data_IF_049297034580
#
_entry.id   IF_049297034580
#
_cell.length_a   1.000
_cell.length_b   1.000
_cell.length_c   1.000
_cell.angle_alpha   90.00
_cell.angle_beta   90.00
_cell.angle_gamma   90.00
#
_symmetry.space_group_name_H-M   'P 1'
#
loop_
_entity.id
_entity.type
_entity.pdbx_description
1 polymer ?
#
# COMPACT_ATOMS: atom_id res chain seq x y z
N UNK A 1 -22.62 20.25 -2.00
CA UNK A 1 -22.49 19.38 -0.88
C UNK A 1 -22.05 18.42 -1.61
N UNK A 2 -20.95 18.13 -1.06
CA UNK A 2 -20.03 16.86 -1.58
C UNK A 2 -20.24 15.21 -0.50
N UNK A 3 -20.69 14.31 -1.71
CA UNK A 3 -20.76 13.18 -0.29
C UNK A 3 -19.66 12.31 -0.19
N UNK A 4 -19.22 12.04 0.83
CA UNK A 4 -18.11 11.29 1.22
C UNK A 4 -18.16 9.92 0.48
N UNK A 5 -17.38 10.03 -0.32
CA UNK A 5 -17.48 8.20 -0.38
C UNK A 5 -17.26 7.22 0.52
N UNK A 6 -18.09 5.90 0.46
CA UNK A 6 -17.77 5.06 1.44
C UNK A 6 -16.39 4.58 2.09
N UNK A 7 -15.63 4.93 1.59
CA UNK A 7 -13.92 4.17 1.99
C UNK A 7 -13.22 5.72 2.70
N UNK A 8 -13.60 6.88 2.67
CA UNK A 8 -13.53 7.89 3.50
C UNK A 8 -13.54 7.87 4.89
N UNK A 9 -12.51 7.21 5.67
CA UNK A 9 -12.89 7.65 7.17
C UNK A 9 -12.55 8.67 8.01
N UNK A 10 -11.41 9.66 7.48
CA UNK A 10 -11.57 10.98 8.56
C UNK A 10 -11.12 11.95 7.72
N UNK A 11 -11.49 13.29 7.68
CA UNK A 11 -10.60 14.25 6.73
C UNK A 11 -10.07 15.27 8.60
N UNK A 12 -9.43 15.68 8.68
CA UNK A 12 -8.76 16.78 9.44
C UNK A 12 -7.81 17.86 8.83
N UNK A 13 -8.19 19.09 9.03
CA UNK A 13 -7.18 20.14 8.53
C UNK A 13 -6.81 19.31 7.18
N UNK A 14 -5.48 19.43 7.26
CA UNK A 14 -4.55 18.64 5.91
C UNK A 14 -4.38 17.64 5.65
N UNK A 15 -5.06 16.63 6.23
CA UNK A 15 -5.13 14.92 6.42
C UNK A 15 -6.67 14.43 6.10
N UNK A 16 -6.50 13.28 5.25
CA UNK A 16 -7.64 12.31 4.48
C UNK A 16 -7.02 11.34 4.83
N UNK A 17 -7.84 10.46 5.51
CA UNK A 17 -7.52 9.10 5.96
C UNK A 17 -8.55 8.37 5.32
N UNK A 18 -8.33 7.29 3.95
CA UNK A 18 -9.26 6.23 3.46
C UNK A 18 -8.51 4.71 3.36
N UNK A 19 -9.44 4.09 2.66
CA UNK A 19 -9.09 2.42 2.46
C UNK A 19 -9.55 2.05 1.41
N UNK A 20 -8.38 1.51 0.80
CA UNK A 20 -9.16 0.62 -0.46
C UNK A 20 -9.23 -1.09 0.18
N UNK A 21 -10.46 -1.72 -0.72
CA UNK A 21 -10.74 -2.70 -0.48
C UNK A 21 -10.07 -3.50 -1.66
N UNK A 22 -9.13 -4.69 -1.03
CA UNK A 22 -8.65 -5.80 -1.95
C UNK A 22 -9.24 -5.76 -3.38
N UNK A 23 -8.25 -5.59 -4.78
CA UNK A 23 -8.27 -5.82 -5.81
C UNK A 23 -7.26 -6.35 -6.86
N UNK A 24 -8.09 -6.58 -8.07
CA UNK A 24 -6.90 -7.33 -9.03
C UNK A 24 -6.70 -5.68 -9.61
N UNK A 25 -4.74 -6.22 -9.73
CA UNK A 25 -4.39 -4.84 -10.60
C UNK A 25 -2.94 -5.35 -10.70
N UNK A 26 -2.50 -4.63 -11.99
CA UNK A 26 -0.87 -5.14 -12.33
C UNK A 26 -0.02 -4.23 -11.20
N UNK A 27 1.11 -5.39 -10.73
CA UNK A 27 2.54 -4.75 -9.84
C UNK A 27 3.55 -4.15 -11.17
N UNK A 28 4.06 -3.50 -10.34
CA UNK A 28 5.36 -3.10 -11.38
C UNK A 28 6.40 -3.16 -10.41
N UNK A 29 7.74 -4.01 -10.76
CA UNK A 29 8.73 -3.72 -10.27
C UNK A 29 9.59 -3.52 -11.74
N UNK A 30 10.52 -2.50 -10.91
CA UNK A 30 11.96 -2.00 -11.60
C UNK A 30 13.08 -2.03 -10.72
N UNK A 31 14.15 -2.67 -10.67
CA UNK A 31 15.41 -3.01 -9.81
C UNK A 31 16.44 -3.33 -10.97
N UNK A 32 17.41 -2.35 -10.24
CA UNK A 32 19.05 -2.19 -11.09
C UNK A 32 19.79 -3.43 -9.63
N UNK A 33 19.43 -3.68 -8.67
CA UNK A 33 20.16 -4.49 -8.26
C UNK A 33 20.06 -6.39 -8.25
N UNK A 34 21.31 -6.81 -8.47
CA UNK A 34 21.63 -7.90 -9.50
C UNK A 34 20.37 -9.14 -8.91
N UNK A 35 20.72 -9.39 -7.82
CA UNK A 35 20.18 -10.16 -6.89
C UNK A 35 18.49 -10.23 -6.87
N UNK A 36 18.10 -9.13 -7.44
CA UNK A 36 16.28 -8.79 -7.69
C UNK A 36 16.09 -8.71 -9.10
N UNK A 37 16.58 -8.91 -9.87
CA UNK A 37 16.59 -8.34 -11.44
C UNK A 37 15.03 -9.51 -11.65
N UNK A 38 15.14 -10.86 -11.43
CA UNK A 38 13.64 -11.73 -11.29
C UNK A 38 12.73 -10.77 -11.71
N UNK A 39 12.51 -9.65 -10.31
CA UNK A 39 11.42 -8.83 -9.83
C UNK A 39 10.40 -8.26 -11.53
N UNK A 40 12.21 -7.98 -12.09
CA UNK A 40 11.19 -7.29 -12.81
C UNK A 40 10.76 -7.75 -14.47
N UNK A 41 10.99 -9.16 -13.94
CA UNK A 41 9.62 -9.97 -15.26
C UNK A 41 8.47 -10.08 -14.75
N UNK A 42 8.38 -9.77 -13.19
CA UNK A 42 6.77 -9.63 -12.98
C UNK A 42 6.01 -8.70 -13.36
N UNK A 43 6.66 -7.55 -13.56
CA UNK A 43 6.07 -6.24 -14.06
C UNK A 43 4.55 -6.17 -15.42
N UNK A 44 4.11 -5.33 -15.13
CA UNK A 44 2.89 -6.10 -15.97
C UNK A 44 1.54 -6.76 -15.16
N UNK A 45 2.12 -8.49 -14.85
CA UNK A 45 1.35 -9.03 -14.17
C UNK A 45 -0.11 -8.48 -12.97
N UNK A 46 -0.89 -8.92 -13.39
CA UNK A 46 -2.16 -8.97 -12.61
C UNK A 46 -1.90 -9.90 -10.98
N UNK A 47 -1.98 -9.09 -10.48
CA UNK A 47 -2.17 -9.85 -8.64
C UNK A 47 -3.62 -9.25 -8.01
N UNK A 48 -3.84 -10.34 -6.92
CA UNK A 48 -4.64 -9.51 -5.92
C UNK A 48 -4.14 -8.65 -5.21
N UNK A 49 -3.99 -7.25 -4.91
CA UNK A 49 -3.64 -6.67 -4.01
C UNK A 49 -4.29 -6.77 -2.28
N UNK A 50 -3.61 -6.76 -1.22
CA UNK A 50 -4.10 -6.78 0.16
C UNK A 50 -4.99 -5.24 0.09
N UNK A 51 -5.77 -5.46 1.18
CA UNK A 51 -7.11 -4.19 0.94
C UNK A 51 -5.34 -3.08 2.02
N UNK A 52 -5.81 -1.81 1.82
CA UNK A 52 -5.08 -1.18 2.23
C UNK A 52 -5.50 0.21 2.83
N UNK A 53 -4.83 0.77 3.53
CA UNK A 53 -5.14 2.13 4.49
C UNK A 53 -4.06 3.02 3.73
N UNK A 54 -4.51 4.24 3.43
CA UNK A 54 -3.76 5.85 2.97
C UNK A 54 -4.46 6.70 3.89
N UNK A 55 -2.84 7.42 4.26
CA UNK A 55 -3.34 8.81 5.19
C UNK A 55 -1.96 9.59 4.34
N UNK A 56 -2.84 11.09 4.25
CA UNK A 56 -2.21 11.82 3.81
C UNK A 56 -1.91 13.04 5.12
N UNK A 57 -0.96 13.59 5.67
CA UNK A 57 -0.42 14.26 6.61
C UNK A 57 0.54 15.23 6.12
N UNK A 58 0.36 16.29 6.19
CA UNK A 58 1.88 17.02 6.29
C UNK A 58 2.14 17.07 5.00
N UNK A 59 1.47 16.68 3.10
CA UNK A 59 2.22 16.34 2.39
C UNK A 59 2.95 14.97 1.84
N UNK A 60 2.70 14.24 3.24
CA UNK A 60 3.35 13.14 2.78
C UNK A 60 2.30 11.64 3.15
N UNK A 61 2.78 10.57 2.05
CA UNK A 61 1.70 9.68 2.08
C UNK A 61 1.91 8.46 3.20
N UNK A 62 1.49 7.93 3.73
CA UNK A 62 1.67 6.75 4.45
C UNK A 62 0.38 5.71 4.14
N UNK A 63 1.19 4.20 4.49
CA UNK A 63 0.46 3.27 4.02
C UNK A 63 0.38 1.68 4.64
N UNK A 64 -0.79 1.04 4.82
CA UNK A 64 -0.64 0.14 5.89
C UNK A 64 -1.46 -1.02 5.38
N UNK A 65 -1.44 -2.37 5.52
CA UNK A 65 -2.03 -2.94 5.09
C UNK A 65 -3.81 -3.38 6.24
N UNK A 66 -4.80 -3.92 5.72
CA UNK A 66 -5.23 -4.61 6.55
C UNK A 66 -6.27 -5.97 6.46
N UNK A 67 -6.38 -6.52 7.96
CA UNK A 67 -6.29 -7.81 7.90
C UNK A 67 -7.86 -8.11 6.96
N UNK A 68 -8.35 -7.09 6.54
CA UNK A 68 -10.04 -7.77 5.58
C UNK A 68 -10.44 -6.60 4.74
N UNK A 69 -11.46 -6.37 4.01
CA UNK A 69 -12.29 -5.62 3.19
C UNK A 69 -13.06 -4.57 4.09
N UNK A 70 -13.50 -5.46 5.34
CA UNK A 70 -14.74 -4.71 6.04
C UNK A 70 -13.95 -2.43 6.21
N UNK A 71 -14.71 -2.09 6.41
CA UNK A 71 -14.85 -0.60 7.26
C UNK A 71 -13.80 -0.71 8.34
N UNK A 72 -12.63 -0.26 8.44
CA UNK A 72 -11.90 -0.34 9.73
C UNK A 72 -12.25 0.39 10.49
N UNK A 73 -12.34 0.26 11.74
CA UNK A 73 -12.70 0.65 13.05
C UNK A 73 -11.23 1.05 13.44
N UNK A 74 -11.29 2.32 14.54
CA UNK A 74 -10.35 3.06 15.44
C UNK A 74 -9.44 1.35 15.79
N UNK A 75 -10.16 0.30 16.28
CA UNK A 75 -9.36 -0.49 16.79
C UNK A 75 -9.02 -1.74 16.02
N UNK A 76 -8.81 -1.51 14.63
CA UNK A 76 -8.61 -2.20 14.02
C UNK A 76 -6.65 -2.38 14.02
N UNK A 77 -6.29 -3.55 13.21
CA UNK A 77 -4.94 -3.61 13.70
C UNK A 77 -4.37 -3.37 12.32
N UNK A 78 -3.44 -3.17 12.23
CA UNK A 78 -2.45 -2.06 11.18
C UNK A 78 -1.41 -3.77 10.51
N UNK A 79 -1.02 -3.68 9.47
CA UNK A 79 0.35 -4.44 9.32
C UNK A 79 0.72 -3.53 8.02
N UNK A 80 2.15 -4.29 7.77
CA UNK A 80 3.09 -3.64 7.20
C UNK A 80 2.51 -4.07 5.41
N UNK A 81 2.72 -2.77 5.24
CA UNK A 81 2.24 -3.31 3.46
C UNK A 81 3.09 -3.59 2.62
N UNK A 82 3.39 -4.92 2.34
CA UNK A 82 4.50 -5.76 1.31
C UNK A 82 4.85 -5.29 0.63
N UNK A 83 5.07 -4.34 0.05
CA UNK A 83 5.86 -3.64 -1.09
C UNK A 83 6.91 -2.67 -0.87
N UNK A 84 7.84 -2.65 -1.11
CA UNK A 84 9.35 -1.68 -1.37
C UNK A 84 8.99 -0.34 -1.07
N UNK A 85 9.50 0.70 -1.07
CA UNK A 85 9.40 2.04 -1.24
C UNK A 85 8.22 2.25 0.53
N UNK A 86 7.99 1.75 0.89
CA UNK A 86 7.14 1.99 2.09
C UNK A 86 7.92 1.86 3.57
N UNK A 87 8.55 2.46 4.10
CA UNK A 87 9.05 2.23 5.51
C UNK A 87 7.94 1.68 6.41
N UNK A 88 8.98 -0.13 6.81
CA UNK A 88 8.23 -0.84 7.62
C UNK A 88 7.58 -0.25 9.24
N UNK A 89 8.38 0.67 9.72
CA UNK A 89 8.19 1.20 11.07
C UNK A 89 7.19 2.20 11.01
N UNK A 90 6.99 3.20 9.65
CA UNK A 90 6.47 4.10 10.04
C UNK A 90 5.42 4.22 8.78
N UNK A 91 5.19 3.19 8.09
CA UNK A 91 4.55 3.29 6.91
C UNK A 91 4.37 4.59 5.76
N UNK A 92 5.55 5.65 5.83
CA UNK A 92 5.71 6.59 4.92
C UNK A 92 5.70 5.75 3.95
N UNK A 93 5.47 6.20 2.43
CA UNK A 93 5.77 5.83 1.39
C UNK A 93 6.64 6.62 0.91
N UNK A 94 7.72 6.26 0.10
CA UNK A 94 9.04 6.95 -0.21
C UNK A 94 8.29 7.18 -1.92
N UNK A 95 7.83 8.49 -2.05
CA UNK A 95 7.71 9.07 -3.96
C UNK A 95 8.84 9.80 -4.48
N UNK A 96 8.64 9.46 -5.59
CA UNK A 96 9.85 10.44 -6.68
C UNK A 96 9.84 11.90 -6.52
N UNK A 97 9.16 11.86 -5.80
CA UNK A 97 8.61 13.20 -5.78
C UNK A 97 7.50 13.54 -4.59
N UNK A 98 7.62 14.85 -4.06
CA UNK A 98 6.26 15.58 -3.04
C UNK A 98 5.07 14.78 -3.34
N UNK A 99 4.20 14.64 -3.26
CA UNK A 99 2.89 15.03 -3.51
C UNK A 99 2.22 16.28 -4.11
N UNK A 100 2.26 16.41 -4.72
CA UNK A 100 2.05 18.01 -5.41
C UNK A 100 0.73 17.68 -5.25
N UNK A 101 0.04 17.91 -3.92
CA UNK A 101 -1.57 17.84 -4.06
C UNK A 101 -2.08 19.36 -4.59
N UNK A 102 -2.89 19.68 -5.55
CA UNK A 102 -3.26 20.51 -6.38
C UNK A 102 -3.95 21.77 -5.69
N UNK A 103 -3.25 22.41 -5.61
CA UNK A 103 -4.17 23.52 -5.01
C UNK A 103 -5.46 23.91 -5.85
N UNK A 104 -6.37 24.27 -5.13
CA UNK A 104 -7.67 23.95 -5.94
C UNK A 104 -8.65 22.71 -6.19
N UNK A 105 -7.67 21.74 -6.09
CA UNK A 105 -8.76 20.24 -6.17
C UNK A 105 -9.10 19.94 -4.63
N UNK A 106 -10.28 19.12 -4.49
CA UNK A 106 -11.05 18.88 -3.60
C UNK A 106 -10.03 17.78 -2.56
N UNK A 107 -10.49 17.26 -1.63
CA UNK A 107 -9.44 16.50 -0.60
C UNK A 107 -9.60 15.08 -1.67
N UNK A 108 -10.81 15.02 -2.27
CA UNK A 108 -11.14 13.65 -2.57
C UNK A 108 -10.91 13.71 -4.01
N UNK A 109 -10.56 14.46 -5.14
CA UNK A 109 -9.77 14.85 -6.24
C UNK A 109 -8.45 14.14 -6.30
N UNK A 110 -7.84 14.63 -5.17
CA UNK A 110 -5.91 14.33 -4.69
C UNK A 110 -6.43 12.79 -4.16
N UNK A 111 -7.30 12.07 -3.56
CA UNK A 111 -7.59 11.00 -3.18
C UNK A 111 -7.37 9.73 -4.07
N UNK A 112 -8.08 10.42 -4.89
CA UNK A 112 -8.13 9.22 -6.01
C UNK A 112 -7.14 9.03 -6.87
N UNK A 113 -6.84 10.57 -7.36
CA UNK A 113 -5.29 10.36 -8.12
C UNK A 113 -4.35 9.94 -7.12
N UNK A 114 -4.34 10.06 -6.31
CA UNK A 114 -2.88 9.15 -5.43
C UNK A 114 -3.45 7.68 -5.18
N UNK A 115 -4.36 7.19 -5.11
CA UNK A 115 -4.82 6.00 -5.43
C UNK A 115 -4.22 4.94 -6.39
N UNK A 116 -4.61 6.35 -7.79
CA UNK A 116 -4.48 5.43 -9.24
C UNK A 116 -2.74 5.44 -9.15
N UNK A 117 -2.00 6.87 -8.91
CA UNK A 117 -0.58 6.80 -9.28
C UNK A 117 0.06 5.47 -8.27
N UNK A 118 -0.25 5.46 -6.72
CA UNK A 118 -0.08 4.36 -6.36
C UNK A 118 0.16 3.02 -6.55
N UNK A 119 -1.37 2.99 -7.15
CA UNK A 119 -1.19 1.44 -7.53
C UNK A 119 -0.42 1.32 -9.27
N UNK A 120 -0.22 2.29 -10.19
CA UNK A 120 0.18 2.21 -11.17
C UNK A 120 1.93 2.67 -11.21
N UNK A 121 2.15 2.61 -9.54
CA UNK A 121 3.92 3.03 -8.93
C UNK A 121 4.57 1.39 -9.39
N UNK A 122 5.88 1.72 -9.72
CA UNK A 122 7.09 1.54 -10.21
C UNK A 122 7.30 0.88 -8.43
N UNK A 123 8.04 -0.73 -7.60
CA UNK A 123 8.20 -1.07 -6.53
C UNK A 123 9.43 -2.07 -6.81
N UNK A 124 10.62 -1.04 -6.70
CA UNK A 124 12.05 -1.72 -7.43
C UNK A 124 13.09 -1.78 -6.09
N UNK A 125 13.62 -0.39 -5.69
CA UNK A 125 14.71 -0.21 -4.25
C UNK A 125 14.20 -0.84 -3.20
N UNK A 126 14.89 -1.68 -2.59
CA UNK A 126 15.07 -2.25 -1.25
C UNK A 126 14.99 -1.21 -0.30
N UNK A 127 13.67 -1.34 0.99
CA UNK A 127 13.66 -0.12 1.77
C UNK A 127 13.41 -1.20 3.28
N UNK A 128 14.71 -0.65 3.93
CA UNK A 128 14.99 -1.59 5.14
C UNK A 128 15.19 -2.65 5.55
N UNK A 129 14.27 -3.53 6.23
CA UNK A 129 15.03 -5.03 6.11
C UNK A 129 14.38 -5.89 5.02
N UNK A 130 13.66 -5.46 4.27
CA UNK A 130 12.63 -6.44 3.46
C UNK A 130 12.17 -7.83 3.85
N UNK A 131 12.09 -7.53 5.28
CA UNK A 131 10.94 -8.56 6.24
C UNK A 131 9.33 -8.31 6.27
N UNK A 132 8.73 -6.80 5.38
CA UNK A 132 7.69 -6.86 4.76
C UNK A 132 6.55 -7.77 5.33
N UNK A 133 6.83 -8.92 5.11
CA UNK A 133 5.90 -10.58 5.09
C UNK A 133 6.46 -11.77 5.53
N UNK A 134 5.70 -12.25 6.33
CA UNK A 134 6.08 -13.69 6.80
C UNK A 134 6.35 -14.33 5.69
N UNK A 135 7.37 -14.76 5.09
CA UNK A 135 7.46 -15.44 4.09
C UNK A 135 8.49 -15.80 3.69
N UNK A 136 9.20 -17.50 4.14
CA UNK A 136 10.47 -17.89 4.27
C UNK A 136 11.51 -17.18 3.07
N UNK A 137 11.03 -16.91 2.18
CA UNK A 137 11.91 -16.44 0.73
C UNK A 137 11.90 -14.39 0.83
N UNK A 138 11.29 -13.97 2.52
CA UNK A 138 10.82 -12.44 2.63
C UNK A 138 10.24 -11.67 1.55
N UNK A 139 10.66 -10.65 1.26
CA UNK A 139 9.27 -9.83 0.65
C UNK A 139 9.71 -10.67 -1.16
N UNK A 140 11.11 -10.49 -1.59
CA UNK A 140 11.19 -10.96 -3.15
C UNK A 140 10.85 -12.49 -3.62
N UNK A 141 10.99 -13.01 -2.68
CA UNK A 141 10.59 -14.64 -2.42
C UNK A 141 9.28 -14.40 -2.72
N UNK A 142 8.40 -13.91 -1.60
CA UNK A 142 7.02 -13.95 -1.57
C UNK A 142 6.22 -13.37 -3.29
N UNK A 143 7.06 -12.07 -3.45
CA UNK A 143 6.25 -11.84 -4.46
C UNK A 143 6.56 -12.75 -6.09
N UNK A 144 7.57 -13.29 -6.09
CA UNK A 144 8.03 -14.32 -7.37
C UNK A 144 7.33 -15.54 -6.90
N UNK A 145 7.07 -16.26 -6.20
CA UNK A 145 5.89 -17.04 -6.08
C UNK A 145 4.30 -16.89 -5.84
N UNK A 146 3.78 -15.39 -5.47
CA UNK A 146 2.90 -15.46 -5.58
C UNK A 146 1.99 -14.95 -6.91
N UNK A 147 2.66 -14.31 -7.84
CA UNK A 147 2.67 -14.14 -9.10
C UNK A 147 2.32 -15.08 -9.73
N UNK A 148 3.19 -16.19 -9.51
CA UNK A 148 3.12 -17.20 -10.71
C UNK A 148 2.20 -18.29 -10.02
N UNK A 149 1.53 -17.67 -9.00
CA UNK A 149 0.43 -18.74 -8.87
C UNK A 149 -0.83 -19.03 -10.06
N UNK A 150 -1.20 -19.73 -10.64
CA UNK A 150 -1.89 -20.05 -11.52
C UNK A 150 -3.61 -19.28 -11.23
N UNK A 151 -4.08 -19.29 -9.70
CA UNK A 151 -5.66 -18.94 -9.16
C UNK A 151 -5.05 -18.39 -7.93
N UNK A 152 -5.28 -16.99 -7.78
CA UNK A 152 -5.56 -16.01 -7.19
C UNK A 152 -7.09 -15.90 -6.13
N UNK A 153 -7.42 -16.03 -5.62
CA UNK A 153 -8.88 -16.18 -5.22
C UNK A 153 -8.82 -14.62 -4.44
N UNK A 154 -7.48 -14.24 -3.59
CA UNK A 154 -7.74 -13.16 -2.79
C UNK A 154 -6.04 -13.41 -1.96
N UNK A 155 -5.66 -12.06 -1.43
CA UNK A 155 -4.68 -12.39 -1.16
C UNK A 155 -4.24 -12.79 0.32
N UNK A 156 -3.59 -13.34 0.58
CA UNK A 156 -3.07 -13.85 1.84
C UNK A 156 -2.19 -13.46 2.61
N UNK A 157 -3.66 -12.58 3.87
CA UNK A 157 -3.26 -11.94 4.49
C UNK A 157 -3.39 -12.23 5.68
N UNK A 158 -2.60 -13.92 5.58
CA UNK A 158 -2.21 -14.52 6.94
C UNK A 158 -0.68 -14.28 6.84
N UNK A 159 -0.30 -13.70 5.80
CA UNK A 159 1.30 -13.56 6.28
C UNK A 159 2.09 -12.33 6.23
N UNK A 160 0.73 -11.50 6.37
CA UNK A 160 0.55 -9.90 6.49
C UNK A 160 1.40 -10.06 7.82
N UNK A 161 2.84 -9.16 8.15
CA UNK A 161 3.35 -8.81 9.22
C UNK A 161 2.69 -7.34 10.34
N UNK A 162 2.56 -7.62 11.36
CA UNK A 162 2.27 -6.81 12.16
C UNK A 162 2.84 -5.58 12.14
N UNK A 163 2.01 -4.14 12.73
CA UNK A 163 2.84 -3.27 12.14
C UNK A 163 3.38 -2.84 13.84
N UNK A 164 2.33 -3.25 14.66
CA UNK A 164 2.32 -3.11 16.32
C UNK A 164 1.69 -2.02 16.07
N UNK A 165 0.58 -1.41 15.45
CA UNK A 165 -0.05 -0.66 15.83
C UNK A 165 -1.23 -0.85 15.19
N UNK A 166 -2.68 0.18 16.09
CA UNK A 166 -4.19 -0.12 15.25
C UNK A 166 -4.51 1.33 14.69
N UNK A 167 -5.39 1.37 14.24
CA UNK A 167 -5.97 2.77 13.11
C UNK A 167 -6.12 3.84 14.06
N UNK A 168 -6.28 3.83 15.56
CA UNK A 168 -6.44 4.71 16.67
C UNK A 168 -5.06 5.48 16.66
N UNK A 169 -4.05 4.86 16.44
CA UNK A 169 -2.47 5.06 16.87
C UNK A 169 -2.23 6.25 16.16
N UNK A 170 -3.01 6.12 14.59
CA UNK A 170 -2.28 6.61 13.33
C UNK A 170 -3.18 7.84 13.13
N UNK A 171 -4.41 7.91 13.94
CA UNK A 171 -5.33 9.17 13.85
C UNK A 171 -4.88 10.50 14.42
#
# INVERSE_FOLDING_TARGET
MKFLTGNVLAIKNNSIIWYEKSRKHPINFETTEKNRQELNRLSGRNVIWPPLIFVIRDGTLYCWALPNNHRPTPRTPLYIAPLTHINEAQGNVCLPSKLNLRNGNSPFENMAMISRDFYNGVFGHGTGSMKQINHPGGHDGFWLEYVQQKKQNRFPVELLKSAGKKLEDIL
#
